data_IF_519524703202
#
_entry.id   IF_519524703202
#
_cell.length_a   1.000
_cell.length_b   1.000
_cell.length_c   1.000
_cell.angle_alpha   90.00
_cell.angle_beta   90.00
_cell.angle_gamma   90.00
#
_symmetry.space_group_name_H-M   'P 1'
#
loop_
_entity.id
_entity.type
_entity.pdbx_description
1 polymer ?
#
# COMPACT_ATOMS: atom_id res chain seq x y z
N UNK A 1 -9.19 19.11 -7.94
CA UNK A 1 -8.99 17.75 -7.25
C UNK A 1 -9.35 18.54 -6.05
N UNK A 2 -10.13 18.31 -5.28
CA UNK A 2 -10.80 18.33 -3.53
C UNK A 2 -9.88 18.07 -3.05
N UNK A 3 -8.93 18.64 -2.65
CA UNK A 3 -7.78 18.15 -1.80
C UNK A 3 -8.08 17.99 0.12
N UNK A 4 -9.02 18.20 0.42
CA UNK A 4 -9.48 17.93 1.90
C UNK A 4 -9.84 16.58 2.57
N UNK A 5 -9.97 15.60 1.59
CA UNK A 5 -9.67 14.22 2.03
C UNK A 5 -8.42 13.53 2.24
N UNK A 6 -8.23 12.78 3.22
CA UNK A 6 -7.19 11.66 3.23
C UNK A 6 -5.90 12.48 3.32
N UNK A 7 -6.12 13.85 4.25
CA UNK A 7 -4.94 14.55 4.66
C UNK A 7 -3.78 13.97 5.32
N UNK A 8 -2.88 13.97 5.34
CA UNK A 8 -1.39 13.59 6.06
C UNK A 8 -1.85 13.72 7.67
N UNK A 9 -1.82 14.57 8.28
CA UNK A 9 -2.30 14.70 9.44
C UNK A 9 -3.63 15.10 9.65
N UNK A 10 -3.90 15.09 11.36
CA UNK A 10 -5.55 15.57 12.16
C UNK A 10 -5.74 14.00 12.45
N UNK A 11 -6.77 14.19 13.22
CA UNK A 11 -8.23 12.90 13.63
C UNK A 11 -8.89 12.96 12.79
N UNK A 12 -9.37 14.25 11.95
CA UNK A 12 -10.19 13.07 10.51
C UNK A 12 -9.54 12.75 9.59
N UNK A 13 -8.26 12.84 9.37
CA UNK A 13 -7.63 11.94 8.66
C UNK A 13 -6.79 10.83 9.03
N UNK A 14 -7.24 10.37 10.32
CA UNK A 14 -7.12 8.71 10.87
C UNK A 14 -8.23 8.41 10.58
N UNK A 15 -9.31 9.21 10.43
CA UNK A 15 -10.79 8.36 10.62
C UNK A 15 -10.87 8.16 8.97
N UNK A 16 -10.76 8.64 8.35
CA UNK A 16 -10.65 8.79 6.45
C UNK A 16 -9.74 7.51 6.31
N UNK A 17 -8.35 7.15 6.91
CA UNK A 17 -7.64 6.61 6.23
C UNK A 17 -8.00 5.16 6.59
N UNK A 18 -8.53 5.04 8.07
CA UNK A 18 -9.33 4.11 8.92
C UNK A 18 -10.27 3.33 8.30
N UNK A 19 -11.25 4.24 7.47
CA UNK A 19 -12.81 3.67 6.58
C UNK A 19 -12.39 3.09 5.54
N UNK A 20 -10.78 3.28 4.65
CA UNK A 20 -10.75 2.33 3.76
C UNK A 20 -10.51 0.96 3.76
N UNK A 21 -10.48 0.43 4.84
CA UNK A 21 -10.32 -0.83 5.01
C UNK A 21 -11.66 -1.37 6.09
N UNK A 22 -12.24 -2.42 5.07
CA UNK A 22 -13.78 -2.87 5.65
C UNK A 22 -13.39 -3.47 6.74
N UNK A 23 -14.86 -3.31 7.89
CA UNK A 23 -15.16 -4.19 9.08
C UNK A 23 -14.49 -5.82 8.93
N UNK A 24 -13.24 -6.30 9.89
CA UNK A 24 -13.07 -7.87 10.07
C UNK A 24 -11.70 -7.74 8.76
N UNK A 25 -11.26 -6.64 8.01
CA UNK A 25 -9.94 -6.56 7.35
C UNK A 25 -10.06 -6.97 5.95
N UNK A 26 -11.38 -6.97 5.65
CA UNK A 26 -11.78 -7.82 4.14
C UNK A 26 -11.19 -9.20 4.16
N UNK A 27 -11.00 -10.00 5.36
CA UNK A 27 -11.36 -11.34 5.35
C UNK A 27 -12.25 -12.36 5.08
N UNK A 28 -12.03 -12.79 4.22
CA UNK A 28 -13.04 -13.86 3.80
C UNK A 28 -12.10 -15.27 4.29
N UNK A 29 -13.31 -16.83 4.48
CA UNK A 29 -12.51 -17.62 4.75
C UNK A 29 -12.94 -18.87 3.46
N UNK A 30 -12.29 -19.39 2.91
CA UNK A 30 -12.61 -20.70 1.50
C UNK A 30 -11.56 -22.00 2.26
N UNK A 31 -12.91 -22.35 1.56
CA UNK A 31 -11.77 -23.85 1.69
C UNK A 31 -12.82 -25.01 3.00
N UNK A 32 -12.57 -26.12 3.27
CA UNK A 32 -13.01 -27.32 4.04
C UNK A 32 -12.58 -26.72 5.15
N UNK A 33 -11.56 -26.50 5.91
CA UNK A 33 -10.56 -25.81 6.77
C UNK A 33 -10.51 -24.65 7.08
N UNK A 34 -11.47 -23.60 6.25
CA UNK A 34 -11.89 -22.48 6.56
C UNK A 34 -10.45 -21.45 6.60
N UNK A 35 -9.60 -21.72 5.52
CA UNK A 35 -8.49 -20.65 5.48
C UNK A 35 -8.77 -19.41 5.01
N UNK A 36 -8.39 -18.36 5.76
CA UNK A 36 -8.41 -16.94 5.95
C UNK A 36 -7.57 -16.57 4.39
N UNK A 37 -8.42 -15.59 3.59
CA UNK A 37 -7.75 -14.84 2.45
C UNK A 37 -8.08 -13.67 2.45
N UNK A 38 -7.76 -12.55 2.16
CA UNK A 38 -8.01 -10.84 1.88
C UNK A 38 -7.61 -10.91 0.48
N UNK A 39 -8.69 -9.80 0.17
CA UNK A 39 -9.13 -9.43 -1.29
C UNK A 39 -7.64 -8.38 -1.58
N UNK A 40 -7.07 -8.59 -2.19
CA UNK A 40 -5.57 -8.21 -2.50
C UNK A 40 -5.39 -6.14 -2.22
N UNK A 41 -6.54 -5.82 -3.35
CA UNK A 41 -7.00 -4.47 -2.70
C UNK A 41 -7.12 -4.31 -1.39
N UNK A 42 -7.51 -5.06 -0.44
CA UNK A 42 -7.88 -4.39 0.81
C UNK A 42 -6.24 -4.79 1.69
N UNK A 43 -5.41 -5.50 1.31
CA UNK A 43 -4.19 -5.61 1.65
C UNK A 43 -2.84 -4.18 1.75
N UNK A 44 -3.44 -4.46 0.27
CA UNK A 44 -2.52 -2.93 -0.42
C UNK A 44 -2.86 -1.71 0.64
N UNK A 45 -3.85 -1.72 0.68
CA UNK A 45 -4.90 -0.76 1.63
C UNK A 45 -4.56 -0.42 2.50
N UNK A 46 -4.80 -1.53 3.24
CA UNK A 46 -3.74 -1.47 4.64
C UNK A 46 -2.04 -1.67 4.47
N UNK A 47 -1.61 -1.94 4.21
CA UNK A 47 -0.16 -1.82 3.99
C UNK A 47 -0.19 -0.28 3.79
N UNK A 48 -0.93 0.65 2.98
CA UNK A 48 -0.61 1.97 2.68
C UNK A 48 -0.93 2.60 4.17
N UNK A 49 -1.81 2.18 4.76
CA UNK A 49 -2.26 2.54 6.36
C UNK A 49 -0.69 2.97 7.05
N UNK A 50 -0.43 1.67 7.04
CA UNK A 50 0.75 1.41 8.20
C UNK A 50 1.60 2.19 7.59
N UNK A 51 2.11 2.75 6.45
CA UNK A 51 3.02 3.39 6.18
C UNK A 51 2.99 5.05 6.50
N UNK A 52 1.55 4.91 5.97
CA UNK A 52 0.95 6.56 6.19
C UNK A 52 1.35 7.17 7.69
N UNK A 53 0.59 5.91 8.66
CA UNK A 53 1.04 6.42 10.18
C UNK A 53 2.34 6.00 10.66
N UNK A 54 3.30 5.42 10.12
CA UNK A 54 4.68 5.34 10.36
C UNK A 54 5.12 6.60 9.82
N UNK A 55 4.40 7.20 8.83
CA UNK A 55 4.98 8.22 8.48
C UNK A 55 4.41 10.19 9.14
N UNK A 56 3.88 9.90 9.81
CA UNK A 56 3.22 10.91 10.58
C UNK A 56 3.85 10.78 12.41
N UNK A 57 4.20 9.39 12.89
CA UNK A 57 4.24 9.41 13.68
C UNK A 57 3.42 9.02 14.64
N UNK A 58 2.74 8.30 14.36
CA UNK A 58 1.55 8.00 15.34
C UNK A 58 2.01 6.70 16.20
N UNK A 59 1.44 7.36 17.46
CA UNK A 59 2.26 6.13 18.76
C UNK A 59 1.33 5.06 18.76
N UNK A 60 0.39 4.65 18.20
CA UNK A 60 -0.55 3.85 18.38
C UNK A 60 -0.44 2.29 17.67
N UNK A 61 0.58 2.07 17.08
CA UNK A 61 0.64 0.61 15.97
C UNK A 61 1.95 -0.16 16.69
N UNK A 62 2.56 0.54 17.69
CA UNK A 62 3.31 -0.75 18.17
C UNK A 62 2.92 -2.11 18.76
N UNK A 63 3.12 -2.83 18.30
CA UNK A 63 2.25 -4.02 18.90
C UNK A 63 2.56 -4.43 20.35
N UNK A 64 1.62 -4.37 21.34
CA UNK A 64 1.34 -4.29 22.60
C UNK A 64 2.00 -6.11 23.05
N UNK A 65 2.65 -6.92 21.91
CA UNK A 65 2.78 -8.30 22.41
C UNK A 65 3.90 -8.86 21.93
N UNK A 66 4.94 -9.47 22.88
CA UNK A 66 6.28 -10.34 22.72
C UNK A 66 6.24 -10.92 21.41
N UNK A 67 5.53 -11.13 21.01
CA UNK A 67 5.55 -12.11 20.01
C UNK A 67 5.00 -11.50 18.76
N UNK A 68 4.88 -10.43 18.76
CA UNK A 68 4.26 -9.49 17.12
C UNK A 68 5.73 -8.84 16.39
N UNK A 69 5.94 -8.94 15.24
CA UNK A 69 6.83 -8.14 14.64
C UNK A 69 6.97 -7.10 15.03
N UNK A 70 8.14 -6.52 15.27
CA UNK A 70 8.28 -4.81 15.19
C UNK A 70 8.08 -4.51 14.43
N UNK A 71 7.56 -3.14 14.72
CA UNK A 71 6.80 -1.91 13.90
C UNK A 71 7.57 -1.94 12.80
N UNK A 72 9.58 -2.01 12.61
CA UNK A 72 10.31 -1.53 11.70
C UNK A 72 10.35 -2.68 10.75
N UNK A 73 10.50 -4.30 10.97
CA UNK A 73 10.21 -5.46 10.47
C UNK A 73 8.83 -5.53 9.71
N UNK A 74 7.38 -4.77 10.11
CA UNK A 74 6.56 -4.54 9.46
C UNK A 74 6.25 -3.65 8.32
N UNK A 75 6.96 -2.24 8.59
CA UNK A 75 6.94 -1.56 7.75
C UNK A 75 7.87 -1.96 6.54
N UNK A 76 8.97 -2.97 6.82
CA UNK A 76 9.74 -4.04 5.78
C UNK A 76 8.58 -4.56 5.01
N UNK A 77 8.14 -4.98 5.14
CA UNK A 77 7.01 -6.00 4.93
C UNK A 77 6.79 -5.11 4.02
N UNK A 78 5.52 -4.15 4.28
CA UNK A 78 4.99 -3.29 4.01
C UNK A 78 5.71 -2.33 2.36
N UNK A 79 6.44 -2.41 2.39
CA UNK A 79 7.34 -1.22 1.43
C UNK A 79 7.87 -2.17 0.24
N UNK A 80 8.02 -3.66 0.91
CA UNK A 80 8.55 -4.91 -0.08
C UNK A 80 6.95 -5.22 -0.56
N UNK A 81 6.24 -5.08 -0.33
CA UNK A 81 4.73 -5.67 -0.83
C UNK A 81 4.45 -4.09 -1.69
N UNK A 82 4.29 -3.30 -1.49
CA UNK A 82 4.70 -2.13 -2.23
C UNK A 82 5.30 -1.95 -3.38
N UNK A 83 6.40 -2.02 -3.40
CA UNK A 83 7.02 -1.99 -4.26
C UNK A 83 6.64 -3.25 -5.17
N UNK A 84 6.15 -4.22 -4.82
CA UNK A 84 5.97 -5.47 -5.81
C UNK A 84 4.80 -4.77 -6.70
N UNK A 85 3.60 -4.25 -5.34
CA UNK A 85 2.87 -4.02 -6.63
C UNK A 85 3.09 -2.94 -7.39
N UNK A 86 3.45 -1.78 -7.52
CA UNK A 86 4.25 -0.70 -8.18
C UNK A 86 4.57 -1.50 -9.24
N UNK A 87 5.30 -2.16 -9.47
CA UNK A 87 6.39 -2.69 -10.48
C UNK A 87 5.55 -4.16 -11.18
N UNK A 88 4.43 -4.43 -10.40
CA UNK A 88 3.93 -5.59 -11.20
C UNK A 88 2.34 -4.96 -11.47
N UNK A 89 1.90 -3.90 -11.16
CA UNK A 89 0.45 -3.76 -11.23
C UNK A 89 0.05 -2.24 -11.84
N UNK A 90 1.43 -1.48 -11.56
CA UNK A 90 1.54 0.05 -12.60
C UNK A 90 1.50 -0.33 -13.65
N UNK A 91 1.16 0.59 -14.81
CA UNK A 91 1.63 0.85 -16.26
C UNK A 91 2.52 1.53 -16.12
N UNK A 92 3.28 1.28 -16.03
CA UNK A 92 4.71 2.00 -16.44
C UNK A 92 5.34 2.80 -17.22
N UNK A 93 4.47 2.48 -18.71
CA UNK A 93 4.37 3.58 -19.76
C UNK A 93 3.68 4.48 -19.45
N UNK A 94 3.30 5.62 -17.90
CA UNK A 94 2.64 6.53 -17.70
C UNK A 94 3.84 7.53 -18.27
N UNK A 95 3.98 8.16 -19.36
CA UNK A 95 4.68 9.11 -19.38
C UNK A 95 4.65 10.86 -18.96
N UNK A 96 5.59 11.50 -18.92
CA UNK A 96 5.14 12.83 -17.92
C UNK A 96 4.79 13.67 -19.13
N UNK A 97 2.89 13.84 -18.78
CA UNK A 97 2.84 15.00 -20.16
C UNK A 97 3.13 16.27 -19.59
N UNK A 98 4.29 16.47 -19.96
CA UNK A 98 4.76 18.12 -20.41
C UNK A 98 6.00 18.06 -21.25
N UNK A 99 6.51 17.67 -22.56
CA UNK A 99 7.14 17.51 -22.98
C UNK A 99 6.88 18.74 -24.37
N UNK A 100 7.62 19.42 -24.82
CA UNK A 100 7.64 20.61 -26.15
C UNK A 100 8.69 19.70 -27.33
N UNK A 101 8.69 18.45 -27.14
CA UNK A 101 9.67 17.46 -27.77
C UNK A 101 9.25 16.23 -28.53
N UNK A 102 9.12 16.22 -29.81
CA UNK A 102 8.29 14.98 -30.26
C UNK A 102 8.82 13.51 -29.19
N UNK A 103 7.90 12.47 -29.09
CA UNK A 103 8.00 11.36 -28.09
C UNK A 103 8.92 10.80 -28.45
N UNK A 104 10.17 10.78 -28.20
CA UNK A 104 11.63 9.56 -27.81
C UNK A 104 10.95 8.93 -26.71
N UNK A 105 10.83 7.41 -27.40
CA UNK A 105 10.39 6.17 -25.72
C UNK A 105 11.37 6.42 -24.82
N UNK A 106 11.00 7.20 -24.04
CA UNK A 106 11.61 6.72 -22.68
C UNK A 106 11.50 5.68 -21.77
N UNK A 107 11.72 4.69 -21.72
CA UNK A 107 12.14 3.42 -21.25
C UNK A 107 13.34 3.51 -21.08
N UNK A 108 14.10 4.29 -20.30
CA UNK A 108 15.33 4.33 -19.67
C UNK A 108 15.98 3.27 -18.95
N UNK A 109 14.68 1.77 -18.43
CA UNK A 109 15.15 1.19 -17.95
C UNK A 109 15.14 0.30 -18.19
N UNK A 110 14.86 -0.42 -19.47
CA UNK A 110 14.59 -1.80 -20.32
C UNK A 110 14.51 -2.81 -18.95
N UNK A 111 14.00 -2.70 -18.05
CA UNK A 111 13.88 -3.47 -17.18
C UNK A 111 12.12 -4.22 -17.19
N UNK A 112 12.42 -5.08 -17.58
CA UNK A 112 10.60 -6.06 -17.62
C UNK A 112 11.18 -7.06 -16.14
N UNK A 113 10.21 -6.50 -15.56
CA UNK A 113 9.59 -6.85 -14.38
C UNK A 113 8.90 -8.34 -14.34
N UNK A 114 9.46 -9.78 -14.36
CA UNK A 114 9.04 -10.66 -13.75
C UNK A 114 8.43 -10.89 -12.72
N UNK A 115 6.75 -10.93 -13.00
CA UNK A 115 5.82 -11.00 -11.32
C UNK A 115 6.07 -12.67 -11.17
N UNK A 116 6.39 -12.98 -9.82
CA UNK A 116 6.26 -14.24 -9.52
C UNK A 116 5.28 -13.86 -8.62
N UNK A 117 4.49 -14.97 -8.45
CA UNK A 117 3.65 -14.88 -6.69
C UNK A 117 4.38 -15.32 -5.81
#
# INVERSE_FOLDING_TARGET
>A
EDTHQYQLNGTTAISEWNVLIPPGNGVIHLGSAGQHFTVAMFHQLQCLDVIHAKLVGLPDLDPLHDDSPSLWELTQHYMNYFRRMVLCHLHTALESVQSNVPLAIVDLTWSQYTCCD
#
